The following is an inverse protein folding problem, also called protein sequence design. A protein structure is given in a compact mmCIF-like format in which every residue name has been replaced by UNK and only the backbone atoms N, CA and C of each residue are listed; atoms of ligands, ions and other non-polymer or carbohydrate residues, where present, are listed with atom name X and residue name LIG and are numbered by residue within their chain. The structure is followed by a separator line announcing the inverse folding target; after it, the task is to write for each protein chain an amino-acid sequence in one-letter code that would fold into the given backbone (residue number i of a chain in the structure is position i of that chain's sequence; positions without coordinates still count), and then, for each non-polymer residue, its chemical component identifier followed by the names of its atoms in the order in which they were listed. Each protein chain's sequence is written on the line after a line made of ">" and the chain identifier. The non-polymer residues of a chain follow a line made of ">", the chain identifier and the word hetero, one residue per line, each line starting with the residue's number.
data_IF_459052491361
#
_entry.id   IF_459052491361
#
_cell.length_a   1.000
_cell.length_b   1.000
_cell.length_c   1.000
_cell.angle_alpha   90.00
_cell.angle_beta   90.00
_cell.angle_gamma   90.00
#
_symmetry.space_group_name_H-M   'P 1'
#
loop_
_entity.id
_entity.type
_entity.pdbx_description
1 polymer ?
#
# COMPACT_ATOMS: atom_id res chain seq x y z
N UNK A 1 -9.00 10.04 0.55
CA UNK A 1 -9.16 9.21 0.12
C UNK A 1 -9.22 7.75 0.97
N UNK A 2 -10.01 6.52 0.84
CA UNK A 2 -10.54 5.78 1.47
C UNK A 2 -9.36 4.49 0.61
N UNK A 3 -8.34 3.99 1.04
CA UNK A 3 -8.34 2.85 -0.10
C UNK A 3 -8.74 1.27 0.76
N UNK A 4 -8.80 0.45 -0.30
CA UNK A 4 -9.15 -0.84 0.02
C UNK A 4 -8.61 -2.02 -0.45
N UNK A 5 -8.60 -3.54 -0.06
CA UNK A 5 -7.67 -4.55 -0.74
C UNK A 5 -7.58 -4.61 -2.38
N UNK A 6 -9.07 -4.10 -3.09
CA UNK A 6 -8.71 -3.66 -4.65
C UNK A 6 -8.32 -2.28 -4.75
N UNK A 7 -8.08 -1.25 -4.09
CA UNK A 7 -7.16 -0.51 -4.19
C UNK A 7 -6.02 -0.72 -5.34
N UNK A 8 -5.76 -0.29 -6.28
CA UNK A 8 -4.75 -0.45 -7.55
C UNK A 8 -3.08 0.67 -6.54
N UNK A 9 -2.35 -0.43 -6.23
CA UNK A 9 -1.33 -0.22 -5.46
C UNK A 9 -0.59 1.32 -6.39
N UNK A 10 -0.16 0.88 -7.81
CA UNK A 10 -0.21 2.57 -8.36
C UNK A 10 -0.89 3.56 -8.08
N UNK A 11 -2.11 3.47 -8.32
CA UNK A 11 -3.32 4.72 -7.64
C UNK A 11 -2.95 5.16 -6.73
N UNK A 12 -2.50 4.36 -5.24
CA UNK A 12 -2.09 4.67 -4.12
C UNK A 12 -0.53 5.81 -4.14
N UNK A 13 0.27 5.11 -4.68
CA UNK A 13 1.64 5.81 -4.92
C UNK A 13 1.41 7.21 -5.68
N UNK A 14 0.65 7.00 -6.81
CA UNK A 14 0.35 8.51 -7.65
C UNK A 14 -0.39 9.12 -7.36
N UNK A 15 -1.06 9.19 -6.10
CA UNK A 15 -2.18 9.93 -5.32
C UNK A 15 -1.34 11.14 -3.97
N UNK A 16 -0.71 9.64 -4.06
CA UNK A 16 0.40 9.86 -2.56
C UNK A 16 1.63 9.21 -2.53
N UNK A 17 2.75 9.81 -3.00
CA UNK A 17 4.22 9.47 -3.31
C UNK A 17 4.42 9.26 -2.04
N UNK A 18 4.33 9.88 -0.52
CA UNK A 18 4.84 10.09 0.50
C UNK A 18 4.57 8.44 1.22
N UNK A 19 3.11 7.94 0.70
CA UNK A 19 2.86 6.64 1.28
C UNK A 19 4.05 4.89 1.27
N UNK A 20 4.66 5.37 -0.16
CA UNK A 20 5.58 4.75 0.03
C UNK A 20 6.75 4.41 1.18
N UNK A 21 7.20 5.56 1.48
CA UNK A 21 7.97 5.41 2.39
C UNK A 21 7.20 4.12 4.02
N UNK A 22 5.59 4.38 3.67
CA UNK A 22 5.14 3.34 4.91
C UNK A 22 5.29 2.23 4.63
N UNK A 23 4.81 1.96 3.62
CA UNK A 23 5.02 0.69 2.35
C UNK A 23 6.56 0.05 3.01
N UNK A 24 7.36 0.55 2.60
CA UNK A 24 8.90 0.26 3.26
C UNK A 24 8.96 0.02 4.29
N UNK A 25 8.81 0.98 5.47
CA UNK A 25 8.71 0.99 6.93
C UNK A 25 8.09 -0.52 7.30
N UNK A 26 7.00 -1.08 6.72
CA UNK A 26 6.34 -1.77 7.33
C UNK A 26 6.68 -3.28 6.29
N UNK A 27 7.94 -3.17 5.69
CA UNK A 27 8.19 -4.43 5.37
C UNK A 27 7.86 -4.48 4.12
N UNK A 28 6.87 -3.92 2.78
CA UNK A 28 6.24 -4.11 1.60
C UNK A 28 7.01 -3.50 1.19
N UNK A 29 7.54 -4.46 -0.32
CA UNK A 29 7.40 -3.42 -1.51
C UNK A 29 6.79 -3.01 -2.02
N UNK A 30 6.67 -1.53 -2.03
CA UNK A 30 5.06 -1.56 -3.78
C UNK A 30 5.65 -2.14 -5.08
N UNK A 31 7.06 -2.07 -5.78
CA UNK A 31 7.51 -2.55 -6.59
C UNK A 31 7.95 -4.08 -6.54
N UNK A 32 7.71 -4.49 -7.38
CA UNK A 32 8.66 -5.85 -8.04
C UNK A 32 9.81 -5.70 -8.84
N UNK A 33 11.12 -6.29 -8.74
CA UNK A 33 12.00 -5.94 -9.17
C UNK A 33 11.66 -6.29 -10.53
N UNK A 34 10.60 -7.00 -11.03
CA UNK A 34 10.44 -6.50 -12.46
C UNK A 34 10.27 -5.39 -12.62
N UNK A 35 9.65 -4.24 -12.27
CA UNK A 35 9.33 -2.82 -12.52
C UNK A 35 7.60 -3.04 -12.23
N UNK A 36 7.01 -4.06 -12.52
CA UNK A 36 5.60 -3.86 -12.38
C UNK A 36 4.96 -3.87 -11.10
N UNK A 37 3.93 -3.07 -11.39
CA UNK A 37 3.00 -2.94 -9.83
C UNK A 37 2.60 -4.25 -9.90
N UNK A 38 1.80 -4.48 -8.40
CA UNK A 38 0.75 -5.43 -7.95
C UNK A 38 -0.17 -4.76 -8.38
N UNK A 39 -1.34 -5.70 -9.06
CA UNK A 39 -2.74 -5.74 -9.41
C UNK A 39 -3.02 -4.87 -8.41
N UNK A 40 -3.29 -5.23 -7.42
CA UNK A 40 -4.56 -4.44 -6.02
C UNK A 40 -3.29 -4.50 -4.76
N UNK A 41 -3.81 -4.02 -4.25
CA UNK A 41 -2.97 -3.97 -2.60
C UNK A 41 -2.98 -5.34 -1.94
N UNK A 42 -4.10 -5.84 -1.73
CA UNK A 42 -4.42 -6.95 -1.69
C UNK A 42 -3.36 -7.85 -2.12
N UNK A 43 -3.51 -8.22 -3.38
CA UNK A 43 -2.37 -8.92 -4.11
C UNK A 43 -0.83 -8.65 -3.56
N UNK A 44 -0.63 -7.57 -3.15
CA UNK A 44 0.60 -7.31 -2.86
C UNK A 44 0.75 -7.95 -1.57
N UNK A 45 0.24 -7.34 -1.11
CA UNK A 45 0.04 -8.06 0.79
C UNK A 45 -0.02 -9.48 0.97
N UNK A 46 -0.73 -9.89 -0.19
CA UNK A 46 -0.41 -11.59 -0.10
C UNK A 46 0.88 -12.28 -0.27
N UNK A 47 1.66 -11.81 -0.81
CA UNK A 47 2.57 -11.87 -2.07
C UNK A 47 3.76 -11.62 -1.19
N UNK A 48 3.66 -10.65 0.08
CA UNK A 48 4.23 -10.43 1.03
C UNK A 48 4.21 -11.25 2.01
N UNK A 49 3.35 -12.13 2.28
CA UNK A 49 3.34 -12.91 3.02
C UNK A 49 2.36 -11.92 4.43
N UNK A 50 1.68 -11.19 4.15
CA UNK A 50 1.50 -10.32 5.34
C UNK A 50 -0.29 -10.86 5.77
N UNK A 51 -0.26 -11.51 6.95
CA UNK A 51 -1.11 -12.53 7.18
C UNK A 51 -2.51 -11.08 7.66
N UNK A 52 -1.92 -9.78 8.30
CA UNK A 52 -2.97 -8.71 8.67
C UNK A 52 -2.97 -7.67 7.87
N UNK A 53 -3.20 -8.51 6.33
CA UNK A 53 -3.65 -7.73 5.29
C UNK A 53 -4.86 -6.24 5.84
N UNK A 54 -5.87 -6.36 7.08
CA UNK A 54 -6.40 -5.91 7.07
C UNK A 54 -6.18 -4.79 7.98
N UNK A 55 -5.21 -5.16 9.10
CA UNK A 55 -4.77 -3.94 9.69
C UNK A 55 -3.78 -2.99 8.78
N UNK A 56 -3.05 -3.49 7.89
CA UNK A 56 -2.34 -2.88 7.05
C UNK A 56 -3.07 -1.51 6.39
N UNK A 57 -4.15 -2.54 5.55
CA UNK A 57 -5.21 -0.63 5.38
C UNK A 57 -5.29 -0.19 6.25
N UNK A 58 -6.07 -0.35 7.07
CA UNK A 58 -6.42 0.35 8.49
C UNK A 58 -5.06 1.73 8.68
N UNK A 59 -4.01 1.04 8.86
CA UNK A 59 -2.72 2.06 9.09
C UNK A 59 -2.41 3.01 8.18
N UNK A 60 -2.46 2.20 6.51
CA UNK A 60 -2.45 3.04 5.69
C UNK A 60 -3.38 3.82 5.31
N UNK A 61 -4.90 3.91 5.69
CA UNK A 61 -5.59 4.84 5.57
C UNK A 61 -5.04 6.08 6.75
N UNK A 62 -4.80 5.82 7.71
CA UNK A 62 -4.68 6.37 9.12
C UNK A 62 -3.57 7.38 8.32
N UNK A 63 -2.14 6.81 7.91
CA UNK A 63 -1.22 7.67 7.57
C UNK A 63 -1.77 8.40 6.43
N UNK A 64 -2.54 8.31 5.43
CA UNK A 64 -2.81 8.97 4.16
C UNK A 64 -3.81 10.24 5.02
N UNK A 65 -4.52 10.07 5.67
CA UNK A 65 -5.20 11.20 6.44
C UNK A 65 -4.31 12.29 7.11
N UNK A 66 -3.24 11.12 7.81
CA UNK A 66 -2.43 12.49 8.44
C UNK A 66 -1.81 13.22 7.90
N UNK A 67 -0.90 13.01 6.32
CA UNK A 67 -0.53 13.42 5.22
C UNK A 67 -1.11 14.77 4.63
N UNK A 68 -2.57 14.24 4.49
CA UNK A 68 -3.74 15.00 3.65
C UNK A 68 -4.12 16.12 4.60
N UNK A 69 -3.78 16.02 5.78
CA UNK A 69 -4.60 17.32 6.63
C UNK A 69 -3.92 18.54 7.04
#
# INVERSE_FOLDING_TARGET
>A
MTVTLDTLVEEILNKFPETMSFFIENGVSPFSCSGAYPSSLGELLKRTGKEDAAEFVKKLNEYIQSISG
#
